data_IF_573131726397
#
_entry.id   IF_573131726397
#
_cell.length_a   1.000
_cell.length_b   1.000
_cell.length_c   1.000
_cell.angle_alpha   90.00
_cell.angle_beta   90.00
_cell.angle_gamma   90.00
#
_symmetry.space_group_name_H-M   'P 1'
#
loop_
_entity.id
_entity.type
_entity.pdbx_description
1 polymer ?
#
# COMPACT_ATOMS: atom_id res chain seq x y z
N UNK A 1 -5.53 -9.83 -2.82
CA UNK A 1 -6.37 -9.94 -1.45
C UNK A 1 -8.20 -10.14 -1.59
N UNK A 2 -8.68 -11.31 -1.22
CA UNK A 2 -9.79 -11.23 -0.96
C UNK A 2 -11.05 -10.23 -0.33
N UNK A 3 -11.84 -9.74 -0.55
CA UNK A 3 -12.73 -9.36 -0.01
C UNK A 3 -12.13 -9.12 1.80
N UNK A 4 -12.71 -10.49 2.06
CA UNK A 4 -12.75 -10.69 3.03
C UNK A 4 -11.48 -10.44 4.16
N UNK A 5 -10.09 -10.84 3.72
CA UNK A 5 -9.08 -10.18 4.25
C UNK A 5 -8.85 -8.55 4.17
N UNK A 6 -9.36 -7.98 3.13
CA UNK A 6 -9.42 -6.40 2.95
C UNK A 6 -10.01 -6.18 4.17
N UNK A 7 -11.55 -6.88 4.79
CA UNK A 7 -12.10 -6.47 5.54
C UNK A 7 -11.92 -6.88 7.28
N UNK A 8 -11.30 -7.67 7.57
CA UNK A 8 -10.33 -8.41 8.71
C UNK A 8 -9.10 -6.27 8.75
N UNK A 9 -7.92 -6.56 7.58
CA UNK A 9 -7.54 -5.52 8.13
C UNK A 9 -7.51 -4.24 8.32
N UNK A 10 -8.57 -3.73 7.64
CA UNK A 10 -9.32 -2.53 7.85
C UNK A 10 -10.30 -2.52 9.32
N UNK A 11 -10.44 -3.66 9.97
CA UNK A 11 -11.12 -3.30 11.02
C UNK A 11 -9.83 -3.72 12.04
N UNK A 12 -8.40 -4.31 11.80
CA UNK A 12 -7.40 -3.90 12.74
C UNK A 12 -6.80 -2.32 12.32
N UNK A 13 -6.90 -2.23 11.74
CA UNK A 13 -6.28 -0.31 11.41
C UNK A 13 -6.93 0.07 12.24
N UNK A 14 -9.17 0.55 12.31
CA UNK A 14 -9.66 1.30 12.82
C UNK A 14 -9.28 0.81 14.45
N UNK A 15 -9.55 -0.28 14.81
CA UNK A 15 -8.91 -0.60 16.26
C UNK A 15 -7.63 -0.17 16.82
N UNK A 16 -6.52 0.02 15.73
CA UNK A 16 -5.77 0.10 16.26
C UNK A 16 -5.55 2.25 16.06
N UNK A 17 -6.67 2.73 15.50
CA UNK A 17 -6.53 4.50 15.32
C UNK A 17 -5.85 4.83 14.03
N UNK A 18 -5.74 3.75 13.49
CA UNK A 18 -4.64 4.36 12.33
C UNK A 18 -5.82 4.78 10.92
N UNK A 19 -7.24 4.36 11.10
CA UNK A 19 -8.31 5.34 10.16
C UNK A 19 -9.46 5.13 11.02
N UNK A 20 -10.01 6.06 10.58
CA UNK A 20 -11.69 6.13 10.99
C UNK A 20 -12.69 5.61 9.95
N UNK A 21 -13.92 5.11 9.85
CA UNK A 21 -14.77 5.00 9.06
C UNK A 21 -16.18 5.42 9.15
N UNK A 22 -16.55 6.12 8.19
CA UNK A 22 -17.53 6.87 8.12
C UNK A 22 -18.86 6.18 7.17
N UNK A 23 -19.56 6.31 7.47
CA UNK A 23 -21.06 5.90 6.07
C UNK A 23 -21.00 6.91 5.32
N UNK A 24 -21.15 6.39 3.88
CA UNK A 24 -21.12 7.62 2.83
C UNK A 24 -22.12 8.27 3.22
N UNK A 25 -22.31 9.74 2.96
CA UNK A 25 -23.69 10.28 3.05
C UNK A 25 -24.51 10.17 1.83
N UNK A 26 -23.86 9.59 0.80
CA UNK A 26 -24.58 9.71 -0.71
C UNK A 26 -24.98 8.75 -1.21
N UNK A 27 -24.16 7.03 -0.10
CA UNK A 27 -24.85 6.30 -0.74
C UNK A 27 -24.70 5.18 0.45
N UNK A 28 -25.58 4.86 1.32
CA UNK A 28 -25.29 4.32 2.52
C UNK A 28 -24.88 2.58 2.34
N UNK A 29 -25.23 2.41 1.32
CA UNK A 29 -24.37 0.96 1.34
C UNK A 29 -23.15 0.75 1.16
N UNK A 30 -22.14 2.42 0.69
CA UNK A 30 -20.99 2.19 1.17
C UNK A 30 -20.18 2.81 2.24
N UNK A 31 -18.87 2.60 2.75
CA UNK A 31 -18.11 3.35 3.38
C UNK A 31 -16.86 4.17 3.35
N UNK A 32 -16.50 4.94 3.82
CA UNK A 32 -15.74 6.05 3.85
C UNK A 32 -14.34 5.75 4.52
N UNK A 33 -13.45 5.49 4.14
CA UNK A 33 -12.16 5.40 5.27
C UNK A 33 -11.02 6.22 4.91
N UNK A 34 -10.70 6.81 5.97
CA UNK A 34 -9.63 7.91 5.67
C UNK A 34 -8.61 7.65 7.00
N UNK A 35 -7.53 7.99 6.80
CA UNK A 35 -6.26 8.14 7.71
C UNK A 35 -6.51 9.29 8.45
N UNK A 36 -6.60 8.72 10.35
CA UNK A 36 -6.52 9.52 11.19
C UNK A 36 -5.13 10.28 10.84
N UNK A 37 -5.39 11.21 11.83
CA UNK A 37 -3.80 11.90 12.53
C UNK A 37 -2.66 11.03 12.55
N UNK A 38 -3.08 10.24 13.21
CA UNK A 38 -1.93 9.01 14.03
C UNK A 38 -1.64 8.06 12.66
N UNK A 39 -2.65 7.59 12.09
CA UNK A 39 -2.39 7.04 11.05
C UNK A 39 -1.64 7.98 9.74
N UNK A 40 -1.46 9.18 9.68
CA UNK A 40 -1.14 9.78 8.70
C UNK A 40 0.59 9.92 8.91
N UNK A 41 0.83 10.51 10.05
CA UNK A 41 2.14 10.58 10.37
C UNK A 41 2.86 9.09 10.62
N UNK A 42 1.96 7.91 11.17
CA UNK A 42 3.04 6.56 11.60
C UNK A 42 3.16 5.94 9.52
N UNK A 43 2.43 6.35 8.91
CA UNK A 43 2.33 5.55 7.31
C UNK A 43 3.51 6.35 6.55
N UNK A 44 4.04 7.57 6.95
CA UNK A 44 5.66 8.21 6.92
C UNK A 44 6.27 7.00 6.94
N UNK A 45 6.44 6.92 8.73
CA UNK A 45 7.53 5.82 9.08
C UNK A 45 7.77 4.06 8.48
N UNK A 46 6.05 3.75 8.75
CA UNK A 46 6.28 2.77 7.60
C UNK A 46 6.73 2.56 6.68
N UNK A 47 6.38 3.68 5.42
CA UNK A 47 6.70 3.56 3.76
C UNK A 47 8.67 4.18 4.29
N UNK A 48 9.09 4.47 5.18
CA UNK A 48 10.85 4.99 5.13
C UNK A 48 11.07 3.43 5.36
N UNK A 49 10.28 2.56 6.27
CA UNK A 49 10.68 1.30 6.98
C UNK A 49 10.93 0.42 5.49
N UNK A 50 9.63 0.46 4.73
CA UNK A 50 9.17 -0.27 3.69
C UNK A 50 10.27 0.13 2.45
N UNK A 51 11.04 1.38 2.03
CA UNK A 51 11.91 1.80 1.14
C UNK A 51 13.02 1.36 1.04
N UNK A 52 13.68 1.14 2.71
CA UNK A 52 14.74 0.85 3.55
C UNK A 52 15.11 -0.78 3.13
N UNK A 53 14.31 -1.66 3.52
CA UNK A 53 14.15 -3.21 3.46
C UNK A 53 13.79 -3.20 1.57
N UNK A 54 13.33 -2.36 0.98
CA UNK A 54 13.15 -2.83 -0.64
C UNK A 54 14.47 -2.05 -1.13
N UNK A 55 14.85 -1.24 -0.78
CA UNK A 55 16.62 -0.71 -0.93
C UNK A 55 17.54 -1.81 -0.84
N UNK A 56 17.73 -2.53 0.42
CA UNK A 56 18.78 -3.24 0.55
C UNK A 56 18.61 -4.75 -0.37
N UNK A 57 17.56 -4.62 -0.53
CA UNK A 57 17.45 -6.37 -1.93
C UNK A 57 18.16 -5.89 -3.30
N UNK A 58 17.58 -4.64 -3.96
CA UNK A 58 18.23 -4.49 -4.80
C UNK A 58 19.70 -3.37 -4.66
N UNK A 59 20.22 -2.80 -3.92
CA UNK A 59 21.08 -1.54 -3.77
C UNK A 59 22.31 -2.17 -4.32
N UNK A 60 23.00 -3.56 -4.69
CA UNK A 60 23.79 -4.38 -4.75
C UNK A 60 23.52 -4.68 -6.58
N UNK A 61 22.63 -4.74 -6.92
CA UNK A 61 22.60 -4.32 -8.28
C UNK A 61 22.87 -3.45 -9.07
N UNK A 62 23.55 -3.83 -10.54
CA UNK A 62 23.89 -2.39 -11.37
C UNK A 62 22.50 -1.74 -12.77
N UNK A 63 22.80 -0.88 -12.91
CA UNK A 63 21.62 -0.27 -13.51
C UNK A 63 20.93 -1.19 -14.54
N UNK A 64 21.59 -2.01 -15.43
CA UNK A 64 21.24 -3.13 -16.35
C UNK A 64 20.72 -3.92 -15.59
N UNK A 65 21.13 -4.54 -14.50
CA UNK A 65 19.64 -5.51 -13.62
C UNK A 65 18.93 -4.69 -13.22
N UNK A 66 18.75 -3.59 -12.94
CA UNK A 66 17.86 -2.64 -12.09
C UNK A 66 16.47 -2.30 -13.50
N UNK A 67 16.79 -2.07 -14.85
CA UNK A 67 16.39 -1.90 -15.90
C UNK A 67 15.25 -3.32 -16.48
N UNK A 68 16.56 -4.38 -16.23
CA UNK A 68 15.70 -5.79 -16.64
C UNK A 68 14.52 -6.36 -15.67
N UNK A 69 14.80 -6.07 -14.56
CA UNK A 69 13.60 -6.50 -13.43
C UNK A 69 12.51 -5.42 -13.43
N UNK A 70 12.66 -4.02 -13.71
CA UNK A 70 11.51 -3.41 -14.11
C UNK A 70 11.10 -3.62 -15.32
N UNK A 71 11.49 -3.78 -16.17
CA UNK A 71 11.11 -4.54 -17.03
C UNK A 71 9.88 -5.78 -17.41
N UNK A 72 10.30 -7.12 -16.51
CA UNK A 72 9.95 -7.97 -16.27
C UNK A 72 9.30 -7.62 -15.34
N UNK A 73 8.63 -7.01 -14.24
CA UNK A 73 7.61 -6.54 -13.13
C UNK A 73 6.57 -5.81 -13.94
N UNK A 74 6.83 -4.67 -14.82
CA UNK A 74 6.08 -4.31 -15.47
C UNK A 74 4.86 -5.29 -16.34
N UNK A 75 6.27 -6.09 -17.12
CA UNK A 75 5.25 -7.54 -17.72
C UNK A 75 4.64 -8.34 -17.20
N UNK A 76 4.66 -8.53 -15.87
CA UNK A 76 4.14 -9.54 -15.20
C UNK A 76 2.85 -8.70 -13.92
N UNK A 77 2.97 -7.81 -13.88
CA UNK A 77 1.97 -6.67 -13.51
C UNK A 77 1.06 -6.06 -14.81
N UNK A 78 1.03 -6.66 -15.73
CA UNK A 78 0.20 -6.17 -17.19
C UNK A 78 0.17 -4.26 -17.25
N UNK A 79 1.43 -4.03 -17.42
CA UNK A 79 1.48 -2.64 -17.57
C UNK A 79 2.50 -1.93 -18.48
N UNK A 80 2.33 -2.66 -19.66
CA UNK A 80 3.63 -3.01 -20.71
C UNK A 80 2.64 -1.30 -21.69
N UNK A 81 3.77 -0.27 -21.65
CA UNK A 81 3.34 0.30 -22.94
C UNK A 81 3.37 -0.31 -24.18
N UNK A 82 2.45 0.32 -24.78
CA UNK A 82 1.70 -0.29 -26.01
C UNK A 82 2.74 0.56 -26.58
#
# INVERSE_FOLDING_TARGET
MDRSSVSRLIKQLEKSGYVSKEQDPKDRRGVLLSLTELGQQSTVDALKEKESAFYDRISRWDDKELEHFTAMLRQFNGLEEK
#
